data_IF_483235208296
#
_entry.id   IF_483235208296
#
_cell.length_a   1.000
_cell.length_b   1.000
_cell.length_c   1.000
_cell.angle_alpha   90.00
_cell.angle_beta   90.00
_cell.angle_gamma   90.00
#
_symmetry.space_group_name_H-M   'P 1'
#
loop_
_entity.id
_entity.type
_entity.pdbx_description
1 polymer ?
#
# COMPACT_ATOMS: atom_id res chain seq x y z
N UNK A 1 -2.55 -26.85 0.21
CA UNK A 1 -1.58 -26.33 0.22
C UNK A 1 -1.15 -25.40 -0.90
N UNK A 2 -1.94 -24.52 -1.41
CA UNK A 2 -0.97 -23.35 -2.73
C UNK A 2 -0.28 -23.38 -2.43
N UNK A 3 1.17 -23.30 -3.09
CA UNK A 3 2.18 -22.56 -2.88
C UNK A 3 2.14 -21.53 -4.31
N UNK A 4 2.17 -20.54 -3.07
CA UNK A 4 2.23 -19.57 -3.37
C UNK A 4 3.39 -18.88 -4.46
N UNK A 5 3.07 -19.01 -5.76
CA UNK A 5 4.77 -18.20 -5.85
C UNK A 5 5.03 -16.89 -6.38
N UNK A 6 6.28 -16.86 -6.18
CA UNK A 6 6.87 -15.82 -5.98
C UNK A 6 7.01 -14.49 -7.26
N UNK A 7 6.30 -13.67 -8.12
CA UNK A 7 6.54 -13.11 -9.10
C UNK A 7 7.77 -12.17 -9.13
N UNK A 8 8.03 -11.30 -7.72
CA UNK A 8 8.89 -10.48 -7.74
C UNK A 8 9.88 -10.21 -6.86
N UNK A 9 10.68 -11.43 -6.22
CA UNK A 9 11.75 -11.41 -5.41
C UNK A 9 12.39 -9.82 -4.94
N UNK A 10 12.12 -8.91 -5.71
CA UNK A 10 12.42 -7.81 -5.44
C UNK A 10 11.77 -7.05 -4.08
N UNK A 11 10.50 -7.13 -4.92
CA UNK A 11 8.79 -6.53 -4.24
C UNK A 11 8.74 -7.12 -2.82
N UNK A 12 9.34 -8.70 -2.69
CA UNK A 12 8.99 -9.02 -1.68
C UNK A 12 10.46 -8.43 -1.00
N UNK A 13 11.55 -8.51 -0.91
CA UNK A 13 12.66 -8.58 -0.22
C UNK A 13 12.54 -7.19 0.22
N UNK A 14 12.14 -6.13 -0.62
CA UNK A 14 12.09 -4.34 -0.12
C UNK A 14 11.24 -3.90 0.64
N UNK A 15 9.74 -5.02 0.56
CA UNK A 15 8.58 -4.91 1.63
C UNK A 15 9.22 -5.27 2.72
N UNK A 16 9.91 -6.71 2.80
CA UNK A 16 10.31 -7.13 4.01
C UNK A 16 11.47 -6.75 4.84
N UNK A 17 12.03 -6.31 3.84
CA UNK A 17 13.06 -4.82 4.61
C UNK A 17 12.82 -3.85 5.17
N UNK A 18 11.49 -2.87 4.67
CA UNK A 18 10.48 -2.26 5.19
C UNK A 18 10.39 -1.96 6.31
N UNK A 19 9.50 -3.33 6.08
CA UNK A 19 8.68 -3.66 7.21
C UNK A 19 9.69 -4.26 8.58
N UNK A 20 11.33 -4.58 8.28
CA UNK A 20 11.79 -4.71 9.41
C UNK A 20 12.26 -3.50 10.20
N UNK A 21 12.48 -2.59 9.18
CA UNK A 21 13.20 -1.43 9.43
C UNK A 21 12.31 -0.60 10.03
N UNK A 22 10.91 -0.27 9.53
CA UNK A 22 10.01 -0.15 10.59
C UNK A 22 9.54 -0.42 11.88
N UNK A 23 9.39 -1.74 11.92
CA UNK A 23 9.53 -2.43 13.12
C UNK A 23 10.79 -1.69 14.55
N UNK A 24 11.69 -1.94 14.15
CA UNK A 24 12.64 -1.48 14.80
C UNK A 24 12.91 0.20 15.04
N UNK A 25 12.46 1.05 13.88
CA UNK A 25 11.94 2.36 14.68
C UNK A 25 10.79 2.30 15.42
N UNK A 26 9.80 1.67 15.44
CA UNK A 26 8.58 2.08 16.35
C UNK A 26 9.37 1.06 18.43
N UNK A 27 10.58 0.41 18.18
CA UNK A 27 10.60 0.30 19.33
C UNK A 27 12.01 1.43 20.03
N UNK A 28 12.22 2.22 18.84
CA UNK A 28 13.26 3.30 19.06
C UNK A 28 12.51 4.66 19.66
N UNK A 29 11.90 5.03 18.73
CA UNK A 29 10.94 6.24 18.87
C UNK A 29 9.76 6.35 19.43
N UNK A 30 8.96 5.12 19.66
CA UNK A 30 7.76 5.33 20.68
C UNK A 30 6.59 6.12 19.59
N UNK A 31 6.75 7.47 18.72
CA UNK A 31 6.34 8.02 18.04
C UNK A 31 5.85 7.44 17.03
N UNK A 32 3.73 7.28 17.00
CA UNK A 32 3.17 6.70 15.94
C UNK A 32 2.82 7.85 15.10
N UNK A 33 2.75 7.95 13.57
CA UNK A 33 2.38 9.36 13.07
C UNK A 33 2.37 8.82 11.65
N UNK A 34 1.21 9.83 10.91
CA UNK A 34 0.59 8.96 9.41
C UNK A 34 1.59 8.26 8.78
N UNK A 35 2.67 8.93 8.52
CA UNK A 35 3.94 8.80 8.04
C UNK A 35 4.24 7.56 7.72
N UNK A 36 4.26 7.56 9.23
CA UNK A 36 4.67 5.77 9.71
C UNK A 36 3.50 4.79 9.56
N UNK A 37 2.13 5.33 9.88
CA UNK A 37 0.97 4.33 9.28
C UNK A 37 1.70 3.38 7.45
N UNK A 38 1.17 4.83 6.75
CA UNK A 38 1.73 4.75 5.41
C UNK A 38 2.94 4.05 4.93
N UNK A 39 4.02 4.01 5.74
CA UNK A 39 5.29 3.41 4.96
C UNK A 39 4.62 2.22 5.54
N UNK A 40 4.07 1.67 6.66
CA UNK A 40 3.84 0.44 7.35
C UNK A 40 2.80 -0.13 6.10
N UNK A 41 1.81 0.66 5.58
CA UNK A 41 0.94 0.03 4.43
C UNK A 41 1.85 -0.59 3.38
N UNK A 42 2.48 0.79 2.73
CA UNK A 42 3.20 0.07 1.44
C UNK A 42 4.45 -0.94 1.83
N UNK A 43 4.91 -0.83 2.86
CA UNK A 43 5.77 -2.19 3.12
C UNK A 43 4.60 -3.52 2.73
N UNK A 44 3.51 -3.78 3.31
CA UNK A 44 2.39 -4.81 3.40
C UNK A 44 1.96 -4.97 1.73
N UNK A 45 1.85 -4.02 1.13
CA UNK A 45 1.63 -3.35 -0.54
C UNK A 45 2.60 -4.35 -1.08
N UNK A 46 4.27 -4.26 -0.74
CA UNK A 46 5.16 -4.85 -1.83
C UNK A 46 5.58 -6.49 -1.23
N UNK A 47 5.29 -6.61 -0.16
CA UNK A 47 5.08 -7.74 0.00
C UNK A 47 3.85 -8.29 -0.69
N UNK A 48 2.68 -8.31 -0.68
CA UNK A 48 1.72 -8.79 -1.23
C UNK A 48 1.99 -8.41 -2.73
N UNK A 49 2.16 -7.57 -3.37
CA UNK A 49 2.31 -7.55 -4.97
C UNK A 49 3.23 -8.06 -5.21
N UNK A 50 4.43 -8.72 -4.72
CA UNK A 50 5.43 -9.50 -5.17
C UNK A 50 4.96 -10.78 -5.00
N UNK A 51 3.51 -11.54 -4.98
CA UNK A 51 3.59 -12.58 -5.04
C UNK A 51 2.60 -12.62 -6.51
N UNK A 52 2.47 -14.11 -7.21
CA UNK A 52 1.38 -14.08 -8.11
C UNK A 52 0.26 -14.62 -7.40
N UNK A 53 -0.88 -13.62 -8.02
CA UNK A 53 -2.14 -13.52 -8.01
C UNK A 53 -2.75 -12.50 -8.66
N UNK A 54 -4.08 -11.95 -7.82
CA UNK A 54 -5.27 -11.31 -8.44
C UNK A 54 -4.27 -9.58 -7.53
N UNK A 55 -3.34 -9.28 -8.72
CA UNK A 55 -2.68 -7.74 -8.25
C UNK A 55 -3.29 -6.82 -7.97
N UNK A 56 -4.67 -6.59 -9.26
CA UNK A 56 -5.75 -6.20 -9.03
C UNK A 56 -6.61 -5.78 -7.71
N UNK A 57 -6.78 -6.94 -7.13
CA UNK A 57 -7.64 -6.51 -5.98
C UNK A 57 -6.71 -6.36 -4.96
N UNK A 58 -5.60 -6.83 -4.73
CA UNK A 58 -4.49 -6.37 -3.87
C UNK A 58 -4.59 -4.60 -4.04
N UNK A 59 -4.41 -3.83 -4.96
CA UNK A 59 -4.53 -2.76 -5.05
C UNK A 59 -5.70 -1.50 -4.30
N UNK A 60 -6.99 -2.53 -4.78
CA UNK A 60 -8.39 -2.30 -4.66
C UNK A 60 -8.10 -2.05 -2.86
N UNK A 61 -7.99 -3.30 -2.17
CA UNK A 61 -7.12 -3.69 -1.17
C UNK A 61 -6.79 -2.79 -0.14
N UNK A 62 -5.78 -2.55 -0.87
CA UNK A 62 -4.65 -1.29 -0.28
C UNK A 62 -5.13 0.03 -0.46
N UNK A 63 -5.97 0.43 -1.70
CA UNK A 63 -6.68 1.71 -1.75
C UNK A 63 -7.69 2.02 -0.75
N UNK A 64 -8.00 0.80 -0.66
CA UNK A 64 -9.64 1.11 0.54
C UNK A 64 -8.46 0.97 2.12
N UNK A 65 -7.41 0.55 2.21
CA UNK A 65 -6.94 0.72 4.39
C UNK A 65 -6.22 1.85 3.68
N UNK A 66 -5.86 2.64 3.03
CA UNK A 66 -5.15 4.00 2.83
C UNK A 66 -6.07 5.01 3.06
N UNK A 67 -7.32 4.48 2.52
CA UNK A 67 -8.43 5.76 2.56
C UNK A 67 -9.42 5.69 3.91
N UNK A 68 -9.27 4.44 4.47
CA UNK A 68 -9.98 3.91 6.15
C UNK A 68 -8.82 4.48 6.95
N UNK A 69 -7.62 4.63 7.08
CA UNK A 69 -6.51 4.95 7.43
C UNK A 69 -6.56 6.09 7.69
N UNK A 70 -7.10 7.11 6.96
CA UNK A 70 -7.08 8.49 6.58
C UNK A 70 -8.07 9.12 7.09
N UNK A 71 -9.42 8.48 7.04
CA UNK A 71 -10.15 8.79 7.76
C UNK A 71 -10.37 8.41 9.47
N UNK A 72 -9.55 7.39 9.61
CA UNK A 72 -9.67 7.08 11.20
C UNK A 72 -8.77 8.03 11.64
N UNK A 73 -7.71 9.37 11.17
CA UNK A 73 -6.34 10.00 11.35
C UNK A 73 -7.20 11.03 11.52
N UNK A 74 -7.77 11.64 10.75
CA UNK A 74 -8.78 12.56 10.31
C UNK A 74 -9.75 12.76 11.63
N UNK A 75 -10.61 11.79 11.88
CA UNK A 75 -11.18 12.07 12.89
C UNK A 75 -10.73 11.84 14.70
N UNK A 76 -9.90 10.66 14.73
CA UNK A 76 -8.66 11.28 15.83
C UNK A 76 -7.90 11.94 16.33
N UNK A 77 -6.82 12.48 15.57
CA UNK A 77 -6.37 13.92 15.44
C UNK A 77 -6.41 14.97 14.96
N UNK A 78 -8.29 15.57 14.64
CA UNK A 78 -8.28 16.59 14.42
C UNK A 78 -7.47 17.17 13.17
N UNK A 79 -7.05 16.81 12.77
CA UNK A 79 -6.16 16.53 11.63
C UNK A 79 -6.95 17.71 10.88
N UNK A 80 -6.07 19.10 10.13
CA UNK A 80 -7.02 19.55 8.84
C UNK A 80 -7.31 18.75 7.73
N UNK A 81 -7.61 18.84 6.80
CA UNK A 81 -8.26 17.87 5.21
C UNK A 81 -7.39 18.59 4.23
N UNK A 82 -6.92 19.79 4.66
CA UNK A 82 -5.71 20.22 3.81
C UNK A 82 -4.24 20.03 4.35
N UNK A 83 -4.12 19.39 5.40
CA UNK A 83 -2.80 18.26 5.17
C UNK A 83 -2.17 18.20 4.21
N UNK A 84 -0.79 18.32 4.28
CA UNK A 84 -0.18 17.40 2.75
C UNK A 84 -0.33 15.95 2.84
N UNK A 85 -0.35 15.30 4.23
CA UNK A 85 0.33 13.92 4.46
C UNK A 85 -1.16 13.49 3.82
N UNK A 86 -2.67 13.99 4.20
CA UNK A 86 -3.87 13.36 4.51
C UNK A 86 -4.18 13.74 2.85
N UNK A 87 -4.46 15.18 2.06
CA UNK A 87 -4.25 15.11 0.49
C UNK A 87 -3.47 13.82 -0.32
N UNK A 88 -1.92 13.14 0.20
CA UNK A 88 -1.24 12.31 -0.56
C UNK A 88 -2.07 11.05 -0.14
N UNK A 89 -2.40 10.86 1.21
CA UNK A 89 -3.05 9.37 1.41
C UNK A 89 -4.27 8.97 0.70
N UNK A 90 -5.36 10.46 0.10
CA UNK A 90 -6.74 10.50 -0.23
C UNK A 90 -6.00 10.06 -2.07
N UNK A 91 -5.34 11.10 -2.37
CA UNK A 91 -4.78 10.83 -3.84
C UNK A 91 -4.44 9.57 -3.96
N UNK A 92 -3.19 9.20 -3.36
CA UNK A 92 -2.74 7.61 -3.58
C UNK A 92 -3.64 6.51 -3.53
N UNK A 93 -4.78 6.55 -2.20
CA UNK A 93 -5.85 5.51 -2.27
C UNK A 93 -7.13 5.34 -3.58
N UNK A 94 -7.67 6.73 -3.79
CA UNK A 94 -8.30 6.94 -4.65
C UNK A 94 -7.69 6.28 -6.22
N UNK A 95 -6.03 6.05 -6.42
CA UNK A 95 -5.69 5.99 -7.93
C UNK A 95 -5.70 4.55 -7.60
N UNK A 96 -5.02 3.94 -6.37
CA UNK A 96 -4.97 2.65 -6.43
C UNK A 96 -6.31 1.73 -6.39
N UNK A 97 -7.55 2.19 -6.02
CA UNK A 97 -8.77 1.85 -6.33
C UNK A 97 -9.48 1.83 -7.98
N UNK A 98 -9.05 2.78 -8.00
CA UNK A 98 -8.90 3.08 -9.83
C UNK A 98 -8.43 2.15 -10.61
N UNK A 99 -6.96 2.11 -10.39
CA UNK A 99 -6.20 1.21 -11.09
C UNK A 99 -6.20 -0.33 -11.24
N UNK A 100 -6.86 -0.51 -9.92
CA UNK A 100 -6.93 -1.92 -9.61
C UNK A 100 -7.99 -2.35 -9.89
N UNK A 101 -9.51 -1.28 -10.10
CA UNK A 101 -10.75 -1.71 -10.80
C UNK A 101 -11.02 -1.71 -12.08
N UNK A 102 -10.16 -0.31 -12.72
CA UNK A 102 -9.77 -0.55 -14.46
C UNK A 102 -9.18 -1.94 -14.78
N UNK A 103 -8.05 -2.37 -13.83
CA UNK A 103 -7.45 -3.92 -14.43
C UNK A 103 -8.62 -4.90 -14.20
N UNK A 104 -9.64 -4.60 -13.11
CA UNK A 104 -10.56 -6.08 -12.59
C UNK A 104 -11.28 -6.12 -13.53
N UNK A 105 -11.46 -4.48 -14.64
CA UNK A 105 -12.84 -4.94 -16.05
C UNK A 105 -12.24 -5.16 -16.72
N UNK A 106 -10.65 -5.23 -17.09
CA UNK A 106 -10.17 -5.69 -18.13
C UNK A 106 -10.05 -4.16 -19.08
N UNK A 107 -10.10 -3.03 -18.36
CA UNK A 107 -9.94 -1.60 -19.19
C UNK A 107 -8.73 -1.67 -19.45
N UNK A 108 -8.01 -1.84 -18.55
CA UNK A 108 -6.74 -1.74 -18.38
C UNK A 108 -5.93 -2.64 -18.03
N UNK A 109 -4.54 -3.18 -19.13
CA UNK A 109 -3.56 -4.15 -18.92
C UNK A 109 -3.03 -4.39 -17.25
N UNK A 110 -3.06 -5.44 -16.63
CA UNK A 110 -2.03 -5.54 -15.75
C UNK A 110 -0.87 -4.95 -15.68
N UNK A 111 -0.20 -4.89 -16.61
CA UNK A 111 0.89 -4.37 -16.69
C UNK A 111 0.74 -2.71 -16.26
N UNK A 112 0.21 -2.24 -16.38
CA UNK A 112 -0.14 -0.85 -15.42
C UNK A 112 -0.22 -0.93 -13.86
N UNK A 113 -0.51 -1.86 -13.29
CA UNK A 113 -0.18 -2.14 -12.10
C UNK A 113 1.33 -2.83 -11.13
N UNK A 114 1.13 -3.84 -12.19
CA UNK A 114 2.67 -4.88 -12.20
C UNK A 114 4.12 -3.88 -12.66
N UNK A 115 4.08 -2.79 -12.77
CA UNK A 115 5.46 -2.17 -13.43
C UNK A 115 5.66 -3.22 -14.45
N UNK A 116 6.26 -2.03 -15.51
CA UNK A 116 6.72 -3.17 -16.31
C UNK A 116 8.73 -2.62 -15.75
N UNK A 117 9.09 -3.82 -14.66
CA UNK A 117 10.16 -3.99 -14.61
C UNK A 117 10.19 -6.01 -14.71
N UNK A 118 10.86 -6.01 -16.72
CA UNK A 118 11.30 -7.39 -16.89
C UNK A 118 10.75 -7.98 -16.09
#
# INVERSE_FOLDING_TARGET
MLLVKIRSRFSVALGILLFVFLLLGLFVSNQIDLTYIYALLFSFFFILNGFEGKTAIVNIIFGFALLITVFIWLITQETSLSSFDVIIGIITGILAIVLGTAVSLGILSEKWIKGNLE
#
